data_IF_146239881205
#
_entry.id   IF_146239881205
#
_cell.length_a   1.000
_cell.length_b   1.000
_cell.length_c   1.000
_cell.angle_alpha   90.00
_cell.angle_beta   90.00
_cell.angle_gamma   90.00
#
_symmetry.space_group_name_H-M   'P 1'
#
loop_
_entity.id
_entity.type
_entity.pdbx_description
1 polymer ?
#
# COMPACT_ATOMS: atom_id res chain seq x y z
N UNK A 1 2.37 -4.53 18.66
CA UNK A 1 2.76 -5.72 18.28
C UNK A 1 1.61 -6.61 17.97
N UNK A 2 1.26 -5.87 16.41
CA UNK A 2 0.11 -6.27 15.49
C UNK A 2 0.19 -8.02 15.00
N UNK A 3 2.04 -7.70 13.68
CA UNK A 3 1.85 -9.12 12.97
C UNK A 3 3.08 -10.18 13.72
N UNK A 4 3.81 -10.10 15.00
CA UNK A 4 5.21 -10.51 14.72
C UNK A 4 4.53 -11.72 15.46
N UNK A 5 3.94 -12.56 15.87
CA UNK A 5 3.55 -13.95 16.62
C UNK A 5 2.98 -14.36 15.28
N UNK A 6 1.67 -14.25 13.67
CA UNK A 6 0.93 -14.50 13.27
C UNK A 6 2.67 -14.81 11.99
N UNK A 7 3.24 -13.84 11.92
CA UNK A 7 4.68 -14.03 10.72
C UNK A 7 5.38 -14.98 11.10
N UNK A 8 6.08 -15.22 12.89
CA UNK A 8 6.42 -15.91 13.62
C UNK A 8 5.59 -17.52 13.27
N UNK A 9 4.92 -17.87 12.98
CA UNK A 9 3.92 -18.79 12.85
C UNK A 9 4.15 -19.46 11.41
N UNK A 10 3.58 -18.43 10.34
CA UNK A 10 3.89 -18.72 8.97
C UNK A 10 5.31 -19.11 8.92
N UNK A 11 6.25 -18.26 9.01
CA UNK A 11 7.61 -18.77 8.87
C UNK A 11 7.77 -20.41 9.84
N UNK A 12 7.67 -21.04 10.74
CA UNK A 12 7.55 -21.96 11.70
C UNK A 12 7.08 -22.81 10.74
N UNK A 13 5.66 -22.70 9.51
CA UNK A 13 4.88 -23.94 8.96
C UNK A 13 5.79 -23.71 7.60
N UNK A 14 6.34 -22.78 7.02
CA UNK A 14 6.75 -22.96 5.66
C UNK A 14 8.27 -23.28 6.18
N UNK A 15 8.92 -23.09 7.08
CA UNK A 15 10.40 -24.21 7.73
C UNK A 15 9.88 -25.80 7.69
N UNK A 16 8.89 -26.24 7.82
CA UNK A 16 8.42 -27.37 8.05
C UNK A 16 7.68 -27.98 7.43
N UNK A 17 7.75 -27.46 5.85
CA UNK A 17 6.85 -27.61 4.86
C UNK A 17 5.63 -28.00 4.96
N UNK A 18 4.74 -27.48 5.55
CA UNK A 18 3.18 -27.34 6.40
C UNK A 18 2.73 -26.02 6.47
N UNK A 19 3.14 -25.42 5.50
CA UNK A 19 2.06 -24.08 4.93
C UNK A 19 1.52 -24.54 3.21
N UNK A 20 0.22 -24.20 3.39
CA UNK A 20 -0.63 -24.90 2.54
C UNK A 20 -1.09 -23.32 1.43
N UNK A 21 -0.76 -22.32 2.10
CA UNK A 21 -1.89 -21.09 1.61
C UNK A 21 -2.00 -19.82 2.67
N UNK A 22 -2.54 -18.85 2.69
CA UNK A 22 -3.24 -18.11 3.56
C UNK A 22 -4.28 -17.99 4.42
N UNK A 23 -3.95 -17.67 5.60
CA UNK A 23 -5.72 -18.11 6.80
C UNK A 23 -6.15 -17.17 6.70
N UNK A 24 -7.02 -17.40 7.47
CA UNK A 24 -8.42 -15.95 7.41
C UNK A 24 -8.01 -15.23 8.47
N UNK A 25 -7.14 -15.57 9.75
CA UNK A 25 -6.24 -14.97 10.85
C UNK A 25 -5.47 -13.91 9.96
N UNK A 26 -4.71 -14.11 9.23
CA UNK A 26 -3.92 -13.66 8.38
C UNK A 26 -4.34 -11.85 7.41
N UNK A 27 -5.89 -12.25 7.03
CA UNK A 27 -6.48 -11.52 6.32
C UNK A 27 -7.05 -10.57 7.64
N UNK A 28 -7.59 -10.65 8.42
CA UNK A 28 -8.08 -10.17 9.33
C UNK A 28 -7.42 -9.54 10.14
N UNK A 29 -5.80 -9.83 10.75
CA UNK A 29 -4.79 -9.16 11.38
C UNK A 29 -5.04 -7.80 10.81
N UNK A 30 -4.36 -8.49 8.87
CA UNK A 30 -4.26 -7.10 8.01
C UNK A 30 -5.33 -6.38 7.61
N UNK A 31 -6.20 -6.87 7.96
CA UNK A 31 -7.69 -5.61 8.12
C UNK A 31 -8.18 -4.99 9.07
N UNK A 32 -7.79 -5.45 10.10
CA UNK A 32 -7.52 -5.19 11.55
C UNK A 32 -6.53 -3.74 11.67
N UNK A 33 -5.63 -4.01 11.12
CA UNK A 33 -4.30 -2.87 11.32
C UNK A 33 -4.99 -2.02 10.14
N UNK A 34 -5.27 -2.00 9.04
CA UNK A 34 -5.59 -0.67 8.42
C UNK A 34 -6.41 -0.10 8.85
N UNK A 35 -7.82 -0.90 9.40
CA UNK A 35 -8.74 -0.14 9.78
C UNK A 35 -8.64 0.98 11.26
N UNK A 36 -7.57 0.15 12.02
CA UNK A 36 -7.16 0.85 13.41
C UNK A 36 -6.16 1.56 13.36
N UNK A 37 -5.72 2.30 12.01
CA UNK A 37 -4.25 2.50 11.42
C UNK A 37 -4.45 3.96 12.40
N UNK A 38 -3.83 5.07 12.84
CA UNK A 38 -4.44 6.49 13.34
C UNK A 38 -3.74 7.97 12.43
N UNK A 39 -2.38 7.07 12.42
CA UNK A 39 -1.93 7.97 11.43
C UNK A 39 -0.99 7.48 9.89
N UNK A 40 -2.10 7.51 9.01
CA UNK A 40 -1.85 7.40 7.69
C UNK A 40 -1.28 8.42 6.56
N UNK A 41 0.01 8.34 6.06
CA UNK A 41 0.79 8.96 5.65
C UNK A 41 0.48 8.59 3.79
N UNK A 42 0.37 9.79 3.21
CA UNK A 42 1.06 9.00 1.53
C UNK A 42 2.32 10.48 0.94
N UNK A 43 3.03 9.89 0.70
CA UNK A 43 4.17 10.71 -0.05
C UNK A 43 3.86 11.19 -1.03
N UNK A 44 3.90 12.63 -1.13
CA UNK A 44 3.64 13.39 -2.64
C UNK A 44 3.88 14.80 -2.75
N UNK A 45 4.28 15.52 -3.83
CA UNK A 45 4.39 16.58 -3.55
C UNK A 45 3.70 17.76 -3.94
N UNK A 46 2.60 16.70 -4.25
CA UNK A 46 0.94 17.15 -4.73
C UNK A 46 -0.23 17.19 -4.31
N UNK A 47 -1.50 17.38 -4.22
CA UNK A 47 -2.57 17.37 -3.32
C UNK A 47 -3.43 15.83 -4.48
N UNK A 48 -3.04 16.04 -5.33
CA UNK A 48 -4.20 15.79 -6.16
C UNK A 48 -4.38 14.19 -5.75
N UNK A 49 -3.17 13.27 -5.68
CA UNK A 49 -3.42 11.86 -5.29
C UNK A 49 -3.71 11.56 -4.25
N UNK A 50 -4.06 12.60 -3.48
CA UNK A 50 -4.47 12.35 -1.75
C UNK A 50 -5.44 12.85 -1.88
N UNK A 51 -6.18 13.21 -2.40
CA UNK A 51 -7.80 13.78 -2.85
C UNK A 51 -8.46 12.34 -3.28
N UNK A 52 -7.92 11.60 -4.04
CA UNK A 52 -8.33 10.45 -4.87
C UNK A 52 -8.20 9.05 -3.95
N UNK A 53 -6.82 8.98 -2.86
CA UNK A 53 -6.78 7.94 -2.35
C UNK A 53 -7.66 8.13 -1.04
N UNK A 54 -7.90 9.12 0.02
CA UNK A 54 -8.92 9.64 0.58
C UNK A 54 -10.23 9.24 0.29
N UNK A 55 -10.45 9.58 -0.86
CA UNK A 55 -11.93 9.16 -1.70
C UNK A 55 -12.03 7.92 -1.47
N UNK A 56 -11.40 7.07 -2.02
CA UNK A 56 -10.85 5.47 -2.11
C UNK A 56 -11.18 4.92 -0.26
N UNK A 57 -10.04 5.97 0.33
CA UNK A 57 -10.29 5.15 1.91
C UNK A 57 -11.67 5.31 2.57
N UNK A 58 -12.56 6.17 2.29
CA UNK A 58 -13.63 6.78 2.95
C UNK A 58 -14.90 5.59 2.05
N UNK A 59 -14.59 5.40 0.74
CA UNK A 59 -15.41 4.06 0.25
C UNK A 59 -15.17 2.97 1.05
N UNK A 60 -14.62 2.56 1.55
CA UNK A 60 -14.20 1.41 2.32
C UNK A 60 -14.44 1.59 3.83
N UNK A 61 -15.04 3.11 4.12
CA UNK A 61 -14.58 3.12 5.62
C UNK A 61 -13.49 3.57 6.58
N UNK A 62 -12.38 3.56 6.09
CA UNK A 62 -11.45 3.49 6.74
C UNK A 62 -10.50 5.47 6.93
N UNK A 63 -9.80 5.59 7.46
CA UNK A 63 -9.55 6.79 8.60
C UNK A 63 -9.04 7.17 7.47
N UNK A 64 -8.79 8.69 6.86
CA UNK A 64 -8.12 9.68 6.13
C UNK A 64 -6.59 9.35 6.38
N UNK A 65 -6.06 9.48 5.28
CA UNK A 65 -4.54 9.86 5.16
C UNK A 65 -4.66 11.50 5.36
N UNK A 66 -3.27 11.62 4.82
CA UNK A 66 -2.57 12.95 5.41
C UNK A 66 -1.71 13.21 4.64
N UNK A 67 -0.96 14.12 3.46
CA UNK A 67 -0.06 14.41 2.90
C UNK A 67 1.17 14.08 3.39
N UNK A 68 2.38 13.73 3.24
CA UNK A 68 3.36 13.87 3.91
C UNK A 68 4.31 14.35 2.85
N UNK A 69 4.64 15.53 2.81
CA UNK A 69 5.12 16.50 1.39
C UNK A 69 6.71 16.71 1.87
N UNK A 70 7.47 15.03 0.73
CA UNK A 70 8.73 14.82 0.90
C UNK A 70 9.26 15.26 -0.95
N UNK A 71 10.14 15.24 -1.22
CA UNK A 71 10.67 15.07 -2.78
C UNK A 71 11.34 13.30 -2.42
N UNK A 72 10.36 12.32 -2.99
CA UNK A 72 10.55 11.10 -3.65
C UNK A 72 11.45 10.86 -4.85
N UNK A 73 11.26 11.87 -5.85
CA UNK A 73 11.94 11.39 -7.17
C UNK A 73 13.44 10.87 -7.05
N UNK A 74 13.98 10.52 -6.07
CA UNK A 74 15.70 9.93 -6.01
C UNK A 74 15.18 8.60 -6.30
N UNK A 75 13.82 8.12 -5.72
CA UNK A 75 13.43 6.44 -5.53
C UNK A 75 13.31 5.88 -6.36
N UNK A 76 13.12 6.87 -7.85
CA UNK A 76 13.15 6.40 -9.37
C UNK A 76 14.57 5.90 -9.57
N UNK A 77 15.44 6.23 -9.51
CA UNK A 77 16.94 5.22 -9.73
C UNK A 77 16.83 3.92 -9.09
N UNK A 78 16.01 3.77 -8.05
CA UNK A 78 15.30 2.41 -7.48
C UNK A 78 15.24 1.15 -8.05
N UNK A 79 15.30 0.31 -7.68
CA UNK A 79 14.44 -1.52 -8.60
C UNK A 79 13.66 -1.39 -8.58
N UNK A 80 12.49 -0.48 -7.26
CA UNK A 80 11.04 -0.71 -7.32
C UNK A 80 10.93 0.94 -6.78
N UNK A 81 10.61 1.66 -7.55
CA UNK A 81 10.28 3.26 -6.91
C UNK A 81 9.31 3.55 -5.83
N UNK A 82 8.05 2.54 -6.59
CA UNK A 82 7.02 2.31 -5.47
C UNK A 82 7.76 2.09 -4.05
N UNK A 83 7.89 1.33 -3.77
CA UNK A 83 8.87 0.70 -2.36
C UNK A 83 9.65 1.66 -1.65
N UNK A 84 10.67 2.15 -3.05
CA UNK A 84 11.73 3.28 -2.49
C UNK A 84 10.85 4.31 -1.55
N UNK A 85 10.05 4.56 -2.55
CA UNK A 85 9.08 6.34 -1.39
C UNK A 85 8.56 6.07 -0.53
N UNK A 86 8.40 4.62 -0.31
CA UNK A 86 7.35 4.13 1.05
C UNK A 86 8.59 4.26 1.97
N UNK A 87 9.66 3.66 1.95
CA UNK A 87 10.57 3.49 3.01
C UNK A 87 11.42 4.89 3.02
N UNK A 88 11.37 6.05 2.35
CA UNK A 88 11.57 7.28 2.57
C UNK A 88 10.63 7.90 3.18
N UNK A 89 9.07 7.65 3.14
CA UNK A 89 8.20 8.02 3.92
C UNK A 89 8.69 7.52 5.24
N UNK A 90 8.38 6.31 5.76
CA UNK A 90 8.37 5.38 7.03
C UNK A 90 9.84 6.03 8.21
N UNK A 91 10.67 6.44 7.01
CA UNK A 91 12.13 7.22 8.05
C UNK A 91 12.00 8.64 7.89
N UNK A 92 10.73 9.26 7.83
CA UNK A 92 10.51 10.16 8.32
C UNK A 92 9.64 10.85 8.77
N UNK A 93 8.92 9.80 9.24
CA UNK A 93 7.32 9.98 9.74
C UNK A 93 7.59 9.30 11.24
N UNK A 94 6.21 9.01 11.62
CA UNK A 94 5.81 7.80 12.96
C UNK A 94 4.64 7.52 12.41
N UNK A 95 4.67 7.43 10.70
CA UNK A 95 3.56 6.92 10.63
C UNK A 95 3.24 5.43 11.36
N UNK A 96 1.21 5.33 11.14
CA UNK A 96 1.26 3.57 10.92
C UNK A 96 1.04 2.75 10.32
N UNK A 97 0.91 3.92 8.87
CA UNK A 97 0.58 3.11 7.47
C UNK A 97 1.21 4.10 6.39
N UNK A 98 1.45 3.62 5.51
CA UNK A 98 1.85 4.47 4.60
C UNK A 98 1.30 3.92 3.16
N UNK A 99 0.79 4.73 2.15
CA UNK A 99 0.43 4.71 0.95
C UNK A 99 1.19 5.18 0.17
N UNK A 100 2.07 4.26 -1.03
CA UNK A 100 2.43 5.26 -1.34
C UNK A 100 2.64 4.48 -3.15
N UNK A 101 2.52 5.74 -3.90
CA UNK A 101 2.61 4.74 -5.42
C UNK A 101 3.46 5.58 -6.19
N UNK A 102 4.00 4.60 -7.38
CA UNK A 102 5.53 4.77 -7.90
C UNK A 102 5.35 3.62 -9.12
N UNK A 103 6.55 3.42 -10.05
CA UNK A 103 6.96 2.70 -11.08
C UNK A 103 7.55 0.97 -10.47
N UNK A 104 6.65 0.14 -10.82
CA UNK A 104 7.09 -0.82 -10.46
C UNK A 104 8.20 -1.53 -10.42
N UNK A 105 8.94 -0.90 -11.64
CA UNK A 105 10.11 -1.56 -11.83
C UNK A 105 11.49 -0.75 -12.90
N UNK A 106 11.44 -1.00 -13.28
CA UNK A 106 12.11 -0.33 -15.02
C UNK A 106 11.29 0.41 -15.51
N UNK A 107 11.95 1.27 -15.93
CA UNK A 107 10.95 2.45 -16.81
C UNK A 107 10.13 1.62 -17.84
N UNK A 108 8.54 2.19 -18.20
CA UNK A 108 7.89 1.30 -18.99
C UNK A 108 7.11 -0.03 -18.21
N UNK A 109 8.17 -0.54 -17.11
CA UNK A 109 7.20 -1.76 -16.17
C UNK A 109 5.31 -1.06 -15.45
N UNK A 110 5.25 -0.22 -16.02
CA UNK A 110 3.87 0.15 -15.10
C UNK A 110 4.12 0.80 -13.91
N UNK A 111 3.02 0.97 -13.12
CA UNK A 111 2.89 1.49 -11.69
C UNK A 111 2.27 0.18 -11.01
N UNK A 112 3.15 0.78 -9.17
CA UNK A 112 2.67 -0.15 -8.21
C UNK A 112 2.10 0.81 -7.30
N UNK A 113 0.99 0.78 -6.41
CA UNK A 113 0.65 0.85 -5.27
C UNK A 113 1.03 0.57 -3.89
N UNK A 114 1.68 0.76 -3.12
CA UNK A 114 1.36 -0.18 -1.67
C UNK A 114 1.02 -0.08 -0.54
N UNK A 115 0.57 -0.23 0.30
CA UNK A 115 0.55 -0.28 1.88
C UNK A 115 1.36 -0.92 2.58
N UNK A 116 2.14 -0.22 3.46
CA UNK A 116 2.97 -0.95 4.38
C UNK A 116 2.84 -0.32 5.79
N UNK A 117 2.99 -0.81 6.46
CA UNK A 117 3.13 -0.69 8.44
C UNK A 117 3.93 0.11 8.65
N UNK A 118 3.75 0.15 9.71
CA UNK A 118 4.88 1.10 10.42
C UNK A 118 6.57 0.68 10.48
N UNK A 119 6.01 -0.96 10.08
CA UNK A 119 7.68 -1.53 10.06
C UNK A 119 8.40 -1.88 8.79
N UNK A 120 7.78 -1.23 7.54
CA UNK A 120 8.07 -1.38 6.31
C UNK A 120 7.47 -2.55 5.76
N UNK A 121 6.97 -3.25 6.48
CA UNK A 121 6.14 -4.81 5.79
C UNK A 121 5.17 -3.94 4.55
N UNK A 122 5.21 -5.18 3.70
CA UNK A 122 3.85 -4.85 2.73
C UNK A 122 3.04 -5.58 3.12
N UNK A 123 1.60 -4.94 2.93
CA UNK A 123 0.45 -5.55 3.63
C UNK A 123 -0.94 -5.70 2.44
N UNK A 124 -0.51 -4.82 1.31
CA UNK A 124 -1.47 -5.29 -0.11
C UNK A 124 -0.71 -4.49 -0.97
N UNK A 125 -1.16 -4.33 -2.21
CA UNK A 125 -0.82 -3.66 -3.65
C UNK A 125 -1.60 -3.70 -4.67
N UNK A 126 -1.76 -2.69 -5.59
CA UNK A 126 -2.82 -2.94 -6.69
C UNK A 126 -1.41 -2.51 -7.77
N UNK A 127 -2.19 -2.88 -8.92
CA UNK A 127 -1.08 -2.17 -10.39
C UNK A 127 -1.82 -1.69 -11.63
N UNK A 128 -1.20 -1.15 -12.45
CA UNK A 128 -1.43 -0.55 -13.51
C UNK A 128 -0.40 -0.94 -14.81
N UNK A 129 -0.86 -1.27 -15.94
CA UNK A 129 0.07 -0.98 -17.27
C UNK A 129 0.19 0.79 -17.18
N UNK A 130 1.34 0.59 -18.11
CA UNK A 130 2.11 1.67 -18.29
C UNK A 130 0.81 2.43 -18.75
N UNK A 131 0.92 3.72 -18.48
CA UNK A 131 -0.21 5.21 -19.12
C UNK A 131 -0.44 5.16 -20.07
N UNK A 132 1.10 4.94 -21.36
CA UNK A 132 1.32 4.41 -22.74
C UNK A 132 -0.04 3.41 -22.91
N UNK A 133 -0.47 2.93 -22.28
CA UNK A 133 -0.70 2.01 -22.55
C UNK A 133 -2.30 1.69 -22.38
N UNK A 134 -2.63 2.05 -21.29
CA UNK A 134 -4.06 2.41 -20.85
C UNK A 134 -5.03 3.63 -20.85
N UNK A 135 -3.93 4.46 -21.26
CA UNK A 135 -4.94 5.89 -21.67
C UNK A 135 -5.64 6.42 -20.46
N UNK A 136 -5.99 5.30 -19.81
CA UNK A 136 -6.36 6.34 -18.14
C UNK A 136 -5.87 7.87 -17.77
N UNK A 137 -6.63 8.40 -17.10
CA UNK A 137 -6.11 9.44 -16.11
C UNK A 137 -5.46 9.10 -14.94
N UNK A 138 -4.62 9.94 -13.94
CA UNK A 138 -3.87 9.72 -13.38
C UNK A 138 -4.61 9.09 -12.04
N UNK A 139 -6.14 9.83 -12.01
CA UNK A 139 -6.70 10.03 -11.07
C UNK A 139 -7.59 8.58 -11.15
N UNK A 140 -8.44 7.88 -12.16
CA UNK A 140 -8.66 6.74 -12.73
C UNK A 140 -7.71 5.59 -12.59
N UNK A 141 -6.32 5.94 -12.23
CA UNK A 141 -5.26 4.81 -12.37
C UNK A 141 -5.40 4.56 -10.36
N UNK A 142 -4.68 5.59 -10.17
CA UNK A 142 -4.77 5.63 -8.94
C UNK A 142 -6.31 5.15 -8.01
N UNK A 143 -7.23 5.58 -8.09
CA UNK A 143 -8.39 5.20 -8.05
C UNK A 143 -8.55 3.38 -8.43
N UNK A 144 -8.37 2.68 -9.19
CA UNK A 144 -8.83 1.28 -9.36
C UNK A 144 -7.04 0.82 -8.49
N UNK A 145 -6.08 1.08 -8.67
CA UNK A 145 -5.30 0.36 -7.97
C UNK A 145 -5.28 0.22 -6.20
N UNK A 146 -6.04 1.50 -5.88
CA UNK A 146 -6.18 1.54 -4.55
C UNK A 146 -7.38 0.50 -4.44
N UNK A 147 -8.92 0.08 -4.88
CA UNK A 147 -9.72 -0.72 -4.75
C UNK A 147 -8.80 -1.97 -4.77
N UNK A 148 -7.94 -2.37 -5.85
CA UNK A 148 -7.66 -3.43 -6.28
C UNK A 148 -6.60 -4.08 -5.01
N UNK A 149 -6.26 -3.12 -4.29
CA UNK A 149 -5.25 -3.62 -3.07
C UNK A 149 -6.28 -3.61 -1.91
N UNK A 150 -7.38 -2.99 -1.68
CA UNK A 150 -8.32 -3.10 -0.68
C UNK A 150 -9.33 -4.44 -0.48
N UNK A 151 -9.69 -4.85 -2.25
CA UNK A 151 -10.74 -5.40 -2.30
C UNK A 151 -9.68 -7.39 -2.16
N UNK A 152 -8.46 -7.40 -2.76
CA UNK A 152 -8.07 -8.16 -2.82
C UNK A 152 -7.23 -8.70 -1.16
N UNK A 153 -7.43 -8.30 -0.48
CA UNK A 153 -7.25 -8.30 0.97
C UNK A 153 -8.95 -8.69 1.25
N UNK A 154 -10.06 -8.82 0.89
CA UNK A 154 -10.90 -8.89 1.78
C UNK A 154 -11.91 -7.55 1.50
N UNK A 155 -11.65 -6.19 1.46
CA UNK A 155 -12.25 -5.08 2.33
C UNK A 155 -13.63 -4.89 1.14
N UNK A 156 -14.99 -5.00 1.68
CA UNK A 156 -15.98 -4.48 1.10
C UNK A 156 -16.37 -2.96 0.99
N UNK A 157 -16.83 -2.14 0.20
CA UNK A 157 -17.17 -0.97 0.33
C UNK A 157 -18.46 -0.87 1.14
N UNK A 158 -18.54 0.67 2.11
CA UNK A 158 -18.97 0.60 3.16
C UNK A 158 -20.24 1.48 2.37
N UNK A 159 -21.80 0.64 2.70
CA UNK A 159 -23.13 1.58 1.96
C UNK A 159 -23.24 2.80 2.33
#
# INVERSE_FOLDING_TARGET
>A
MAFEKMIKNAFEESRNNCRFGDTIEEITEIQDYIKNAEKIYIPNKNGIKVEVLNRVLKTYGLPKAEILQINTNTADTSRIPALAKAYMALDQSDADLIIARGRLGIPGSGSLLIFIDNKGRILTAGTSPSHVIHKKTIEEAVYKEACEALEKIGFEKVE
#
